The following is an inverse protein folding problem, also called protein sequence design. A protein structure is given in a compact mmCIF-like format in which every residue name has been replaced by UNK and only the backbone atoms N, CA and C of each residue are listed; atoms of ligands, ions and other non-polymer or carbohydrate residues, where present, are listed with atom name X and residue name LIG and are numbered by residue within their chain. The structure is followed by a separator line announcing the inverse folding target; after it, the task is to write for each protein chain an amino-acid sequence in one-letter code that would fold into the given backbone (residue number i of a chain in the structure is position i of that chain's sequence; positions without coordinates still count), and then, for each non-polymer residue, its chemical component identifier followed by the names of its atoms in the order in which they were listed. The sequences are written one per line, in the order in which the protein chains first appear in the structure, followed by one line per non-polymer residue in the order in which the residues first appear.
data_IF_221460523964
#
_entry.id   IF_221460523964
#
_cell.length_a   1.000
_cell.length_b   1.000
_cell.length_c   1.000
_cell.angle_alpha   90.00
_cell.angle_beta   90.00
_cell.angle_gamma   90.00
#
_symmetry.space_group_name_H-M   'P 1'
#
loop_
_entity.id
_entity.type
_entity.pdbx_description
1 polymer ?
#
# COMPACT_ATOMS: atom_id res chain seq x y z
N UNK A 1 9.91 -11.10 9.44
CA UNK A 1 9.32 -12.23 9.55
C UNK A 1 8.55 -11.61 10.73
N UNK A 2 7.03 -11.83 10.50
CA UNK A 2 6.20 -11.50 11.92
C UNK A 2 6.06 -12.92 12.62
N UNK A 3 6.35 -12.50 13.90
CA UNK A 3 6.11 -13.77 14.81
C UNK A 3 4.40 -13.82 14.91
N UNK A 4 3.77 -14.98 13.73
CA UNK A 4 2.15 -15.07 14.20
C UNK A 4 1.55 -15.39 15.71
N UNK A 5 2.31 -16.18 16.52
CA UNK A 5 2.48 -16.33 17.78
C UNK A 5 2.03 -15.42 18.63
N UNK A 6 2.32 -14.26 18.84
CA UNK A 6 2.04 -13.09 19.24
C UNK A 6 1.11 -11.89 19.00
N UNK A 7 0.41 -11.69 19.87
CA UNK A 7 -0.01 -10.70 19.35
C UNK A 7 0.54 -9.36 18.95
N UNK A 8 -0.28 -8.79 17.73
CA UNK A 8 0.81 -7.13 16.82
C UNK A 8 0.16 -6.76 16.03
N UNK A 9 0.65 -5.14 16.84
CA UNK A 9 0.08 -4.15 16.14
C UNK A 9 1.08 -3.74 14.93
N UNK A 10 0.61 -3.55 13.43
CA UNK A 10 1.80 -2.93 12.21
C UNK A 10 0.76 -1.50 12.69
N UNK A 11 2.07 -0.53 12.20
CA UNK A 11 2.33 0.58 12.35
C UNK A 11 2.85 1.22 11.60
N UNK A 12 2.31 1.67 10.46
CA UNK A 12 2.21 2.35 8.72
C UNK A 12 2.15 3.62 9.01
N UNK A 13 3.43 4.15 8.01
CA UNK A 13 2.80 5.47 7.28
C UNK A 13 1.69 4.90 6.23
N UNK A 14 1.27 6.44 5.91
CA UNK A 14 0.24 6.36 5.00
C UNK A 14 0.55 7.14 3.35
N UNK A 15 0.25 6.59 2.01
CA UNK A 15 0.24 7.23 1.32
C UNK A 15 -0.44 6.84 0.43
N UNK A 16 -1.07 5.86 -0.12
CA UNK A 16 -1.59 5.42 -1.11
C UNK A 16 -3.20 4.63 -0.72
N UNK A 17 -3.90 5.10 0.16
CA UNK A 17 -5.03 4.99 0.74
C UNK A 17 -5.34 3.69 0.74
N UNK A 18 -6.82 2.80 0.60
CA UNK A 18 -6.24 1.12 0.87
C UNK A 18 -5.60 0.48 0.38
N UNK A 19 -4.82 0.43 -0.80
CA UNK A 19 -4.32 -0.23 -1.37
C UNK A 19 -3.08 -0.87 -0.76
N UNK A 20 -2.25 -0.09 0.10
CA UNK A 20 -1.75 -0.26 1.05
C UNK A 20 -2.35 -1.73 1.89
N UNK A 21 -3.62 -1.30 2.59
CA UNK A 21 -3.81 -2.52 3.42
C UNK A 21 -4.37 -3.87 1.90
N UNK A 22 -4.12 -3.37 1.18
CA UNK A 22 -4.45 -4.92 -0.09
C UNK A 22 -2.93 -5.30 -0.36
N UNK A 23 -1.93 -4.71 -0.54
CA UNK A 23 -0.60 -4.77 -0.81
C UNK A 23 -0.01 -5.50 0.75
N UNK A 24 -0.27 -5.09 2.18
CA UNK A 24 -0.23 -6.09 3.36
C UNK A 24 -0.83 -7.59 3.36
N UNK A 25 -1.88 -7.60 3.02
CA UNK A 25 -3.15 -8.61 2.58
C UNK A 25 -2.44 -9.78 2.08
N UNK A 26 -2.00 -9.70 0.77
CA UNK A 26 -0.93 -10.15 -0.09
C UNK A 26 0.18 -10.71 -0.17
N UNK A 27 0.94 -10.14 0.77
CA UNK A 27 2.32 -10.81 1.84
C UNK A 27 1.57 -11.62 2.79
N UNK A 28 0.68 -11.23 3.51
CA UNK A 28 0.38 -12.44 4.79
C UNK A 28 -1.26 -13.07 4.41
N UNK A 29 -1.43 -13.49 3.13
CA UNK A 29 -2.40 -14.65 3.40
C UNK A 29 -3.30 -14.96 3.71
N UNK A 30 -2.33 -15.77 4.79
CA UNK A 30 -2.52 -16.27 5.80
C UNK A 30 -3.28 -16.23 7.28
N UNK A 31 -2.29 -14.35 7.64
CA UNK A 31 -2.60 -13.84 8.75
C UNK A 31 -4.32 -13.67 8.63
N UNK A 32 -4.88 -13.14 10.34
CA UNK A 32 -6.07 -12.64 10.47
C UNK A 32 -5.51 -11.80 10.46
N UNK A 33 -5.86 -10.76 9.44
CA UNK A 33 -5.21 -9.19 9.89
C UNK A 33 -6.84 -8.46 9.68
N UNK A 34 -6.56 -7.19 10.47
CA UNK A 34 -7.59 -6.06 10.72
C UNK A 34 -7.13 -5.11 10.13
N UNK A 35 -7.62 -4.17 9.94
CA UNK A 35 -7.69 -2.71 9.19
C UNK A 35 -8.52 -1.72 9.65
N UNK A 36 -7.12 -0.69 10.19
CA UNK A 36 -8.26 0.40 10.62
C UNK A 36 -8.25 1.54 9.75
N UNK A 37 -9.82 1.93 9.56
CA UNK A 37 -10.01 2.82 8.27
C UNK A 37 -10.57 4.20 8.39
N UNK A 38 -11.25 5.28 8.43
CA UNK A 38 -11.36 6.34 8.05
C UNK A 38 -13.37 6.25 8.54
N UNK A 39 -13.98 6.25 9.50
CA UNK A 39 -15.41 5.93 9.88
C UNK A 39 -16.37 6.69 8.70
N UNK A 40 -15.98 7.83 7.91
CA UNK A 40 -16.79 8.55 6.81
C UNK A 40 -16.72 7.13 5.85
N UNK A 41 -15.84 6.27 5.62
CA UNK A 41 -16.40 5.64 4.33
C UNK A 41 -17.11 4.27 4.87
N UNK A 42 -17.65 4.17 5.90
CA UNK A 42 -18.77 3.50 6.74
C UNK A 42 -20.14 3.87 6.32
N UNK A 43 -20.34 5.52 6.04
CA UNK A 43 -21.55 5.96 6.12
C UNK A 43 -22.51 5.66 5.07
N UNK A 44 -22.15 4.89 4.24
CA UNK A 44 -23.04 4.16 3.02
C UNK A 44 -23.38 2.63 3.50
N UNK A 45 -24.63 2.24 4.22
CA UNK A 45 -24.81 0.77 4.33
C UNK A 45 -24.14 -0.61 3.81
N UNK A 46 -24.03 -0.24 2.63
CA UNK A 46 -23.77 -1.06 1.29
C UNK A 46 -21.95 -1.22 1.68
N UNK A 47 -21.72 -0.02 1.86
CA UNK A 47 -20.34 -0.14 2.00
C UNK A 47 -19.60 -0.63 2.79
N UNK A 48 -20.54 -0.48 4.60
CA UNK A 48 -20.20 -0.49 5.61
C UNK A 48 -20.41 -2.07 5.72
N UNK A 49 -20.95 -3.37 5.12
CA UNK A 49 -21.48 -4.45 5.03
C UNK A 49 -20.22 -5.63 4.47
N UNK A 50 -19.44 -4.56 3.16
CA UNK A 50 -18.46 -4.93 2.08
C UNK A 50 -17.01 -4.70 3.45
N UNK A 51 -16.65 -3.77 3.84
CA UNK A 51 -15.94 -3.31 4.65
C UNK A 51 -15.87 -4.53 5.71
N UNK A 52 -17.14 -4.93 6.47
CA UNK A 52 -17.01 -5.51 8.05
C UNK A 52 -16.48 -6.82 6.95
N UNK A 53 -16.87 -7.58 5.88
CA UNK A 53 -16.29 -8.58 5.77
C UNK A 53 -14.77 -8.92 5.23
N UNK A 54 -14.40 -7.56 4.77
CA UNK A 54 -13.21 -7.50 4.83
C UNK A 54 -11.72 -7.02 5.93
N UNK A 55 -12.72 -7.45 7.12
CA UNK A 55 -11.73 -6.70 7.96
C UNK A 55 -11.66 -5.69 8.58
N UNK A 56 -12.27 -4.84 7.86
CA UNK A 56 -12.24 -3.36 8.14
C UNK A 56 -12.75 -2.65 9.44
N UNK A 57 -11.98 -1.93 10.27
CA UNK A 57 -12.51 -1.51 11.43
C UNK A 57 -12.85 -0.14 10.94
N UNK A 58 -14.41 0.87 11.70
CA UNK A 58 -14.31 2.63 11.68
C UNK A 58 -12.74 2.96 12.33
N UNK A 59 -12.62 3.86 12.13
CA UNK A 59 -11.66 5.01 13.22
C UNK A 59 -12.02 5.84 12.94
N UNK A 60 -12.45 7.07 14.62
CA UNK A 60 -12.82 8.22 14.32
C UNK A 60 -11.92 9.43 14.49
N UNK A 61 -11.87 10.43 13.96
CA UNK A 61 -10.63 11.81 14.16
C UNK A 61 -11.37 12.93 14.82
N UNK A 62 -10.77 13.51 15.29
CA UNK A 62 -10.97 15.00 16.13
C UNK A 62 -12.01 15.72 15.37
N UNK A 63 -11.66 15.58 13.78
CA UNK A 63 -13.01 16.47 12.77
C UNK A 63 -14.09 15.54 12.12
N UNK A 64 -13.98 14.80 12.86
CA UNK A 64 -15.27 13.65 12.47
C UNK A 64 -16.69 13.76 13.51
N UNK A 65 -16.25 15.09 14.51
CA UNK A 65 -17.63 15.42 15.67
C UNK A 65 -17.27 15.33 16.58
N UNK A 66 -17.93 15.85 17.79
CA UNK A 66 -17.73 16.62 19.04
C UNK A 66 -17.45 14.83 20.18
N UNK A 67 -18.44 13.50 19.22
CA UNK A 67 -18.26 12.67 19.88
C UNK A 67 -17.35 11.34 19.79
N UNK A 68 -16.35 11.90 18.62
CA UNK A 68 -15.27 10.99 18.21
C UNK A 68 -14.24 10.42 18.63
N UNK A 69 -14.26 10.89 19.89
CA UNK A 69 -13.25 10.21 21.01
C UNK A 69 -14.38 9.34 21.77
N UNK A 70 -15.81 9.32 22.24
CA UNK A 70 -16.36 8.58 22.84
C UNK A 70 -16.63 6.75 21.66
N UNK A 71 -16.82 7.55 20.69
CA UNK A 71 -16.98 6.24 19.27
C UNK A 71 -15.45 5.84 19.53
N UNK A 72 -14.15 6.31 19.36
CA UNK A 72 -13.20 5.64 19.68
C UNK A 72 -12.71 4.47 20.78
N UNK A 73 -13.73 4.41 21.54
CA UNK A 73 -13.58 3.58 22.59
C UNK A 73 -13.96 2.30 22.39
N UNK A 74 -15.30 2.00 21.93
CA UNK A 74 -16.00 0.55 21.23
C UNK A 74 -14.63 -0.09 20.33
N UNK A 75 -14.28 0.86 19.27
CA UNK A 75 -13.18 0.71 18.38
C UNK A 75 -11.82 0.41 18.38
N UNK A 76 -11.59 0.66 20.29
CA UNK A 76 -10.16 0.60 20.95
C UNK A 76 -10.37 -1.33 21.38
N UNK A 77 -11.56 -1.27 22.26
CA UNK A 77 -12.41 -2.35 22.83
C UNK A 77 -12.09 -4.13 21.88
N UNK A 78 -12.60 -2.92 20.82
CA UNK A 78 -12.96 -4.60 19.57
C UNK A 78 -11.83 -4.73 18.85
N UNK A 79 -10.56 -3.47 18.70
CA UNK A 79 -9.09 -3.80 18.29
C UNK A 79 -8.31 -4.75 19.77
N UNK A 80 -8.46 -4.28 20.88
CA UNK A 80 -8.29 -4.87 21.99
C UNK A 80 -8.32 -6.54 22.02
N UNK A 81 -9.97 -6.73 22.05
CA UNK A 81 -10.33 -7.90 22.12
C UNK A 81 -9.75 -8.75 20.70
N UNK A 82 -9.27 -8.23 19.44
CA UNK A 82 -9.22 -9.19 18.52
C UNK A 82 -7.21 -9.28 18.46
N UNK A 83 -6.72 -8.33 19.39
CA UNK A 83 -5.33 -8.82 19.84
C UNK A 83 -4.93 -9.51 21.11
N UNK A 84 -6.15 -9.99 21.75
CA UNK A 84 -6.42 -10.84 22.52
C UNK A 84 -6.77 -12.44 21.60
N UNK A 85 -7.51 -12.50 20.86
CA UNK A 85 -7.70 -13.38 20.00
C UNK A 85 -6.86 -13.57 19.47
N UNK A 86 -5.20 -13.10 19.72
CA UNK A 86 -3.99 -13.66 18.50
C UNK A 86 -4.37 -13.11 17.16
N UNK A 87 -5.06 -12.68 16.77
CA UNK A 87 -5.47 -11.74 15.76
C UNK A 87 -3.99 -10.23 15.01
N UNK A 88 -3.83 -10.20 14.17
CA UNK A 88 -3.39 -8.53 13.78
C UNK A 88 -3.87 -7.93 13.24
N UNK A 89 -3.61 -6.53 13.80
CA UNK A 89 -3.85 -5.03 13.28
C UNK A 89 -3.24 -4.08 12.98
N UNK A 90 -3.64 -3.60 11.81
CA UNK A 90 -2.62 -2.59 11.28
C UNK A 90 -3.65 -0.75 11.48
N UNK A 91 -2.58 -0.49 11.88
CA UNK A 91 -3.18 0.94 12.01
C UNK A 91 -1.65 1.88 11.14
N UNK A 92 -2.19 3.34 10.36
CA UNK A 92 -1.67 3.88 9.81
C UNK A 92 -1.40 5.17 10.83
N UNK A 93 -0.67 5.38 10.90
CA UNK A 93 0.33 5.94 12.25
C UNK A 93 -0.26 7.85 12.17
N UNK A 94 0.32 7.87 11.10
CA UNK A 94 0.49 9.57 10.57
C UNK A 94 -1.30 9.81 10.54
N UNK A 95 -2.47 9.21 10.59
CA UNK A 95 -3.90 9.69 10.39
C UNK A 95 -4.31 10.12 9.41
N UNK A 96 -3.78 10.48 8.31
CA UNK A 96 -4.28 11.13 7.09
C UNK A 96 -3.63 10.55 5.85
N UNK A 97 -3.91 10.23 4.79
CA UNK A 97 -3.37 9.36 3.70
C UNK A 97 -2.94 11.10 2.66
N UNK A 98 -1.64 10.78 2.31
CA UNK A 98 -0.74 11.69 1.20
C UNK A 98 -0.01 11.45 0.93
N UNK A 99 -0.38 11.22 -0.93
CA UNK A 99 0.31 11.05 -1.89
C UNK A 99 1.90 11.98 -1.99
N UNK A 100 2.71 11.21 -0.83
CA UNK A 100 4.32 12.29 -0.72
C UNK A 100 5.02 10.85 -0.18
N UNK A 101 6.35 10.92 -0.85
CA UNK A 101 7.33 9.87 -0.33
C UNK A 101 8.18 10.65 0.61
N UNK A 102 7.46 11.22 1.68
CA UNK A 102 7.62 11.41 3.15
C UNK A 102 6.86 11.13 4.50
N UNK A 103 8.03 10.59 5.48
CA UNK A 103 7.48 10.07 6.61
C UNK A 103 6.64 11.66 7.55
N UNK A 104 5.60 11.67 7.70
CA UNK A 104 5.01 12.83 8.36
C UNK A 104 4.79 12.52 9.78
N UNK A 105 4.69 13.26 10.24
CA UNK A 105 4.43 12.99 12.22
C UNK A 105 3.07 12.74 12.30
N UNK A 106 3.54 11.68 13.41
CA UNK A 106 2.72 10.85 13.51
C UNK A 106 1.50 11.25 14.84
N UNK A 107 0.45 10.69 14.59
CA UNK A 107 -0.78 10.58 15.77
C UNK A 107 -0.53 10.01 16.80
N UNK A 108 -1.13 10.50 18.13
CA UNK A 108 -0.87 9.60 19.07
C UNK A 108 -2.06 8.12 19.27
N UNK A 109 -2.45 8.29 18.54
CA UNK A 109 -3.36 6.98 18.16
C UNK A 109 -3.37 5.24 18.66
N UNK A 110 -1.93 5.28 17.61
CA UNK A 110 -1.33 3.82 17.82
C UNK A 110 -1.05 3.64 19.18
N UNK A 111 -0.33 4.88 19.69
CA UNK A 111 0.49 4.47 21.06
C UNK A 111 -1.25 4.18 22.10
N UNK A 112 -1.79 5.29 21.91
CA UNK A 112 -3.24 5.12 22.59
C UNK A 112 -3.84 3.69 22.97
N UNK A 113 -3.91 3.10 21.79
CA UNK A 113 -4.67 1.77 21.53
C UNK A 113 -3.24 0.92 22.04
N UNK A 114 -2.18 0.94 21.59
CA UNK A 114 -1.12 0.11 22.27
C UNK A 114 -1.30 -0.24 23.99
N UNK A 115 -1.38 0.79 24.40
CA UNK A 115 -1.86 1.31 26.50
C UNK A 115 -2.88 0.44 26.58
N UNK A 116 -3.85 1.35 25.90
CA UNK A 116 -5.23 0.19 26.41
C UNK A 116 -5.04 -1.14 26.07
N UNK A 117 -4.40 -2.08 25.03
CA UNK A 117 -3.94 -3.57 25.08
C UNK A 117 -3.28 -3.57 26.25
N UNK A 118 -2.44 -2.95 26.67
CA UNK A 118 -1.22 -3.40 27.89
C UNK A 118 -2.06 -2.92 28.84
N UNK A 119 -2.87 -2.16 29.37
CA UNK A 119 -3.39 -1.93 30.41
C UNK A 119 -4.65 -3.32 30.67
N UNK A 120 -5.29 -3.78 29.94
CA UNK A 120 -6.24 -4.93 29.60
C UNK A 120 -5.66 -6.08 29.53
N UNK A 121 -4.15 -6.30 29.98
CA UNK A 121 -3.26 -7.94 30.38
C UNK A 121 -2.59 -7.74 28.98
N UNK A 122 -2.02 -7.38 27.54
CA UNK A 122 -1.22 -7.61 26.61
C UNK A 122 -0.13 -7.34 26.61
N UNK A 123 0.49 -8.14 27.82
CA UNK A 123 2.20 -7.47 27.87
C UNK A 123 2.81 -7.87 26.96
N UNK A 124 2.73 -8.84 25.75
CA UNK A 124 3.64 -9.21 25.09
C UNK A 124 3.16 -8.39 23.74
N UNK A 125 2.52 -7.44 24.12
CA UNK A 125 2.09 -6.91 22.61
C UNK A 125 3.18 -6.52 21.38
N UNK A 126 3.35 -6.68 20.44
CA UNK A 126 4.07 -6.29 19.68
C UNK A 126 3.93 -5.31 19.06
N UNK A 127 4.80 -4.55 18.37
CA UNK A 127 4.68 -3.03 17.76
C UNK A 127 5.44 -3.11 16.25
N UNK A 128 5.05 -3.33 15.37
CA UNK A 128 6.16 -3.44 13.90
C UNK A 128 5.41 -2.20 13.27
N UNK A 129 6.62 -1.26 13.31
CA UNK A 129 6.97 -0.40 11.93
C UNK A 129 6.88 -0.88 10.96
N UNK A 130 6.17 -0.13 10.03
CA UNK A 130 6.01 -0.87 8.84
C UNK A 130 6.17 0.43 7.77
N UNK A 131 6.98 0.56 6.90
CA UNK A 131 7.29 1.07 5.72
C UNK A 131 7.05 1.34 3.81
N UNK A 132 6.00 1.47 3.88
CA UNK A 132 5.52 1.38 2.39
C UNK A 132 5.79 2.74 1.49
N UNK A 133 6.93 1.86 0.56
CA UNK A 133 7.43 3.25 -0.54
C UNK A 133 7.04 2.53 -1.89
N UNK A 134 6.82 3.78 -2.91
CA UNK A 134 6.05 3.58 -4.15
C UNK A 134 7.40 4.39 -4.74
N UNK A 135 7.46 3.90 -6.19
CA UNK A 135 8.33 4.27 -7.18
C UNK A 135 7.64 5.73 -7.89
N UNK A 136 6.51 5.99 -7.47
CA UNK A 136 5.41 6.88 -8.24
C UNK A 136 4.21 7.11 -7.71
N UNK A 137 3.25 8.35 -7.96
CA UNK A 137 1.94 8.10 -7.03
C UNK A 137 1.53 8.50 -8.20
N UNK A 138 -0.21 8.08 -8.86
CA UNK A 138 -0.90 8.25 -9.81
C UNK A 138 -0.57 7.65 -11.19
N UNK A 139 0.78 7.05 -11.76
CA UNK A 139 0.89 6.28 -13.44
C UNK A 139 0.64 4.85 -12.60
N UNK A 140 0.57 3.99 -14.14
CA UNK A 140 0.29 3.05 -14.04
C UNK A 140 1.97 2.14 -14.51
N UNK A 141 2.07 1.19 -13.78
CA UNK A 141 3.39 0.32 -13.71
C UNK A 141 4.15 0.96 -12.43
N UNK A 142 3.96 1.08 -11.42
CA UNK A 142 4.81 1.51 -10.31
C UNK A 142 4.97 0.64 -9.69
N UNK A 143 6.17 0.57 -9.20
CA UNK A 143 6.31 -0.90 -7.42
C UNK A 143 5.84 -0.24 -6.77
N UNK A 144 5.92 -1.01 -5.53
CA UNK A 144 5.60 -0.91 -4.33
C UNK A 144 6.78 -1.84 -3.66
N UNK A 145 7.34 -1.43 -2.74
CA UNK A 145 8.21 -2.08 -1.86
C UNK A 145 7.66 -1.77 -0.16
N UNK A 146 7.60 -3.09 0.60
CA UNK A 146 7.11 -2.93 1.73
C UNK A 146 7.97 -3.14 3.01
N UNK A 147 8.44 -2.48 3.59
CA UNK A 147 9.67 -3.20 4.32
C UNK A 147 9.29 -3.03 6.35
N UNK A 148 9.41 -4.01 6.86
CA UNK A 148 9.11 -4.29 8.34
C UNK A 148 10.21 -3.82 9.41
N UNK A 149 10.55 -3.01 9.99
CA UNK A 149 11.52 -2.62 11.00
C UNK A 149 11.91 -3.32 12.27
N UNK A 150 12.34 -3.44 12.94
CA UNK A 150 12.43 -4.35 14.13
C UNK A 150 11.41 -4.34 15.19
N UNK A 151 10.84 -5.09 15.85
CA UNK A 151 9.79 -4.82 16.60
C UNK A 151 10.39 -5.00 17.71
N UNK A 152 9.22 -3.87 18.53
CA UNK A 152 9.29 -3.40 19.98
C UNK A 152 8.07 -4.00 20.73
N UNK A 153 8.22 -4.02 22.13
CA UNK A 153 7.16 -4.31 23.20
C UNK A 153 6.72 -3.17 23.57
N UNK A 154 5.25 -2.59 23.47
CA UNK A 154 4.09 -2.14 23.92
C UNK A 154 4.31 -1.79 25.12
N UNK A 155 4.82 -2.55 26.11
CA UNK A 155 4.82 -2.86 27.19
C UNK A 155 5.69 -1.39 28.31
N UNK A 156 7.01 -2.15 27.42
CA UNK A 156 8.32 -0.98 27.65
C UNK A 156 8.16 0.52 27.85
N UNK A 157 7.06 0.95 26.85
CA UNK A 157 6.94 2.53 27.25
C UNK A 157 5.25 2.59 27.63
N UNK A 158 4.89 1.96 28.64
CA UNK A 158 3.53 1.73 29.22
C UNK A 158 3.70 2.89 30.79
N UNK A 159 3.01 3.86 30.40
CA UNK A 159 3.36 4.54 32.04
C UNK A 159 3.28 3.90 33.30
N UNK A 160 4.03 4.52 33.98
CA UNK A 160 4.09 3.94 35.38
C UNK A 160 3.10 4.72 36.54
N UNK A 161 2.40 5.63 35.87
CA UNK A 161 1.93 6.37 36.74
C UNK A 161 1.17 7.49 35.84
N UNK A 162 -0.08 8.41 36.17
CA UNK A 162 -0.95 9.18 35.11
C UNK A 162 0.03 10.29 34.99
N UNK A 163 0.95 10.87 35.57
CA UNK A 163 1.73 11.92 35.32
C UNK A 163 3.10 11.85 34.74
N UNK A 164 3.27 10.33 34.27
CA UNK A 164 4.07 9.99 33.15
C UNK A 164 3.27 10.67 31.59
N UNK A 165 2.38 9.71 31.93
CA UNK A 165 0.68 9.18 30.38
C UNK A 165 1.39 10.03 29.08
N UNK A 166 2.12 11.56 29.10
CA UNK A 166 2.42 12.05 28.28
C UNK A 166 3.57 12.14 27.73
N UNK A 167 4.33 11.60 28.47
CA UNK A 167 6.04 11.17 28.27
C UNK A 167 6.03 10.05 28.02
N UNK A 168 5.25 9.05 27.79
CA UNK A 168 5.06 7.59 27.48
C UNK A 168 4.53 7.40 26.20
N UNK A 169 3.57 8.54 25.51
CA UNK A 169 2.99 8.24 24.43
C UNK A 169 3.81 9.29 23.73
N UNK A 170 4.92 10.18 24.14
CA UNK A 170 5.90 10.67 23.05
C UNK A 170 6.70 9.51 22.86
N UNK A 171 7.46 9.16 23.99
CA UNK A 171 8.68 7.91 23.94
C UNK A 171 8.30 7.22 22.98
N UNK A 172 7.03 6.47 23.04
CA UNK A 172 5.90 5.80 22.23
C UNK A 172 6.51 5.83 20.77
N UNK A 173 5.94 6.80 20.65
CA UNK A 173 6.01 8.01 19.19
C UNK A 173 6.96 8.08 18.32
N UNK A 174 8.31 8.19 19.71
CA UNK A 174 9.55 8.24 18.88
C UNK A 174 10.30 7.68 18.76
N UNK A 175 10.49 5.96 19.59
CA UNK A 175 10.46 4.69 18.69
C UNK A 175 10.17 4.27 17.96
N UNK A 176 8.42 4.58 17.62
CA UNK A 176 8.09 4.20 16.34
C UNK A 176 8.61 5.48 15.16
N UNK A 177 8.56 6.44 14.88
CA UNK A 177 9.25 7.12 13.87
C UNK A 177 10.68 6.59 13.93
N UNK A 178 11.41 6.13 14.62
CA UNK A 178 12.86 5.44 14.18
C UNK A 178 12.92 4.35 13.41
N UNK A 179 12.05 3.41 13.84
CA UNK A 179 11.64 1.93 12.82
C UNK A 179 10.66 2.42 11.45
N UNK A 180 10.07 3.58 11.51
CA UNK A 180 9.25 4.10 10.34
C UNK A 180 10.69 4.59 9.55
N UNK A 181 11.63 5.53 9.69
CA UNK A 181 13.17 6.01 9.08
C UNK A 181 13.75 5.20 9.00
N UNK A 182 13.99 3.96 9.64
CA UNK A 182 14.59 2.43 8.61
C UNK A 182 13.58 1.97 7.83
N UNK A 183 12.47 2.16 7.57
CA UNK A 183 11.64 1.51 6.14
C UNK A 183 11.32 2.05 5.70
N UNK A 184 11.03 2.96 5.76
CA UNK A 184 10.57 4.92 4.84
C UNK A 184 11.67 5.36 4.08
N UNK A 185 11.70 5.56 2.24
CA UNK A 185 12.74 6.37 1.83
C UNK A 185 11.66 7.53 1.89
N UNK A 186 12.76 8.97 2.72
CA UNK A 186 12.44 10.63 2.91
C UNK A 186 13.13 11.19 2.37
N UNK A 187 11.79 11.92 1.59
CA UNK A 187 12.64 12.86 0.50
C UNK A 187 12.18 14.24 1.65
N UNK A 188 13.36 15.20 1.39
CA UNK A 188 13.62 16.55 1.77
C UNK A 188 12.48 17.03 0.95
N UNK A 189 12.02 18.17 1.77
CA UNK A 189 10.42 19.23 1.49
C UNK A 189 11.21 20.58 0.28
N UNK A 190 12.27 20.54 0.27
CA UNK A 190 12.44 21.81 -0.29
C UNK A 190 13.24 21.19 -2.31
N UNK A 191 13.37 20.51 -2.24
CA UNK A 191 13.65 19.84 -3.47
C UNK A 191 13.03 18.31 -3.82
N UNK A 192 11.81 18.12 -2.89
CA UNK A 192 11.06 16.85 -3.61
C UNK A 192 10.81 17.12 -4.98
N UNK A 193 10.10 17.43 -5.75
CA UNK A 193 10.36 17.47 -6.99
C UNK A 193 11.49 17.31 -8.00
N UNK A 194 12.61 17.87 -7.33
CA UNK A 194 13.92 17.28 -8.08
C UNK A 194 14.55 16.34 -7.47
N UNK A 195 14.47 16.34 -7.02
CA UNK A 195 14.71 14.75 -6.39
C UNK A 195 13.58 13.11 -6.52
N UNK A 196 12.52 13.07 -7.11
CA UNK A 196 11.72 12.79 -7.71
C UNK A 196 12.06 12.37 -8.73
N UNK A 197 12.40 13.37 -9.70
CA UNK A 197 12.74 13.33 -11.13
C UNK A 197 14.50 12.59 -11.13
N UNK A 198 15.07 12.65 -10.48
CA UNK A 198 16.63 12.20 -10.02
C UNK A 198 16.07 10.34 -10.12
N UNK A 199 15.54 10.54 -9.07
CA UNK A 199 15.58 8.94 -8.61
C UNK A 199 15.02 7.97 -9.40
N UNK A 200 13.61 8.42 -10.06
CA UNK A 200 12.85 7.73 -11.31
C UNK A 200 13.65 7.53 -12.51
N UNK A 201 14.72 8.31 -13.12
CA UNK A 201 15.57 8.59 -13.97
C UNK A 201 16.73 6.82 -13.28
N UNK A 202 17.10 7.22 -12.34
CA UNK A 202 18.38 6.44 -11.63
C UNK A 202 17.82 4.78 -11.91
N UNK A 203 16.03 4.98 -11.54
CA UNK A 203 15.29 3.30 -10.93
C UNK A 203 15.17 2.90 -12.32
N UNK A 204 14.68 3.46 -13.80
CA UNK A 204 14.91 3.23 -14.96
C UNK A 204 15.92 2.63 -15.21
N UNK A 205 17.08 3.44 -14.94
CA UNK A 205 18.13 2.69 -15.36
C UNK A 205 18.68 1.83 -14.66
N UNK A 206 18.37 1.42 -13.02
CA UNK A 206 18.29 0.01 -12.24
C UNK A 206 17.95 -1.00 -13.52
N UNK A 207 16.53 -0.81 -12.99
CA UNK A 207 15.80 -1.73 -14.05
C UNK A 207 15.75 -2.22 -15.54
N UNK A 208 16.36 -1.60 -15.75
CA UNK A 208 16.81 -1.91 -17.41
C UNK A 208 18.20 -3.05 -17.42
N UNK A 209 19.09 -2.65 -16.44
CA UNK A 209 20.38 -3.24 -15.76
C UNK A 209 20.26 -4.83 -15.37
N UNK A 210 19.07 -4.39 -14.57
CA UNK A 210 18.53 -5.95 -13.72
C UNK A 210 17.52 -6.86 -14.97
N UNK A 211 16.88 -6.25 -15.85
CA UNK A 211 16.21 -7.19 -16.86
C UNK A 211 17.26 -7.64 -18.05
N UNK A 212 18.47 -7.06 -17.86
CA UNK A 212 19.48 -7.35 -18.50
C UNK A 212 20.42 -8.59 -17.83
N UNK A 213 19.87 -8.93 -16.95
CA UNK A 213 20.73 -9.38 -15.83
C UNK A 213 21.96 -9.15 -15.23
N UNK A 214 22.33 -8.07 -15.47
CA UNK A 214 23.62 -7.24 -14.92
C UNK A 214 23.47 -6.71 -13.43
N UNK A 215 22.07 -6.86 -13.02
CA UNK A 215 22.05 -5.63 -11.85
C UNK A 215 20.82 -6.69 -10.86
N UNK A 216 20.89 -6.51 -9.55
CA UNK A 216 19.60 -7.19 -8.85
C UNK A 216 18.61 -5.58 -8.84
N UNK A 217 17.90 -6.36 -8.79
CA UNK A 217 16.13 -4.87 -8.96
C UNK A 217 16.36 -4.01 -7.54
N UNK A 218 16.61 -2.91 -7.39
CA UNK A 218 16.49 -1.68 -7.05
C UNK A 218 15.52 -1.90 -5.98
N UNK A 219 15.95 -1.90 -4.56
CA UNK A 219 15.17 -1.69 -3.36
C UNK A 219 15.52 -0.41 -2.74
N UNK A 220 15.00 -0.02 -1.64
CA UNK A 220 14.72 1.49 -0.64
C UNK A 220 16.48 1.42 -0.22
N UNK A 221 17.19 0.83 -0.07
CA UNK A 221 19.02 1.29 0.24
C UNK A 221 19.44 1.85 -1.10
N UNK A 222 19.27 1.25 -1.89
CA UNK A 222 19.59 1.94 -3.42
C UNK A 222 18.61 3.53 -3.77
N UNK A 223 17.74 3.36 -3.21
CA UNK A 223 16.74 4.59 -3.59
C UNK A 223 17.51 5.66 -2.38
N UNK A 224 17.03 5.22 -1.33
CA UNK A 224 18.21 6.30 -0.26
C UNK A 224 19.54 6.56 -0.79
N UNK A 225 20.13 5.90 -0.78
CA UNK A 225 21.89 6.06 -1.86
C UNK A 225 21.33 7.31 -3.27
N UNK A 226 20.21 7.18 -3.67
CA UNK A 226 20.24 7.90 -4.55
C UNK A 226 19.35 9.55 -4.43
N UNK A 227 18.94 9.78 -3.35
CA UNK A 227 18.84 10.39 -2.80
C UNK A 227 19.85 11.47 -2.03
N UNK A 228 21.13 10.66 -1.62
CA UNK A 228 22.00 11.11 -1.34
C UNK A 228 23.06 11.80 -2.23
N UNK A 229 23.19 11.17 -3.29
CA UNK A 229 23.97 11.53 -4.44
C UNK A 229 23.40 12.55 -4.98
N UNK A 230 22.07 12.70 -5.12
CA UNK A 230 21.30 14.25 -5.55
C UNK A 230 21.79 15.43 -4.72
N UNK A 231 21.58 14.95 -3.20
CA UNK A 231 22.01 15.96 -2.66
C UNK A 231 23.72 16.40 -2.52
N UNK A 232 24.07 15.48 -2.94
CA UNK A 232 25.82 15.85 -3.04
C UNK A 232 26.31 15.85 -4.51
N UNK A 233 25.74 16.19 -5.10
CA UNK A 233 25.24 17.00 -6.63
C UNK A 233 25.85 15.47 -7.64
N UNK A 234 25.37 14.46 -6.92
CA UNK A 234 26.50 13.24 -8.90
C UNK A 234 24.85 13.76 -9.53
N UNK A 235 25.86 13.54 -10.87
CA UNK A 235 24.60 13.69 -12.48
C UNK A 235 24.16 12.10 -11.93
N UNK A 236 22.37 12.28 -12.81
CA UNK A 236 21.82 11.02 -12.67
C UNK A 236 22.27 10.41 -13.87
N UNK A 237 22.02 9.25 -14.12
CA UNK A 237 22.68 7.86 -14.59
C UNK A 237 22.22 8.42 -16.04
N UNK A 238 23.38 8.54 -17.38
CA UNK A 238 22.80 8.86 -18.34
C UNK A 238 21.86 7.72 -19.53
N UNK A 239 21.00 8.06 -19.81
CA UNK A 239 19.72 7.45 -20.24
C UNK A 239 20.42 5.86 -21.09
N UNK A 240 20.12 4.90 -20.30
CA UNK A 240 20.09 3.56 -21.44
C UNK A 240 19.57 3.31 -22.47
N UNK A 241 20.46 2.73 -23.60
CA UNK A 241 19.15 2.69 -25.35
C UNK A 241 19.07 1.40 -24.33
N UNK A 242 17.42 1.31 -24.89
CA UNK A 242 16.77 -0.27 -24.42
C UNK A 242 17.29 -0.94 -25.34
N UNK A 243 17.33 -2.27 -25.17
CA UNK A 243 17.95 -3.30 -26.12
C UNK A 243 16.74 -3.48 -27.36
N UNK A 244 17.02 -4.22 -28.49
CA UNK A 244 16.25 -4.86 -28.93
C UNK A 244 14.19 -5.42 -28.84
N UNK A 245 14.96 -6.52 -28.01
CA UNK A 245 14.38 -7.03 -27.43
C UNK A 245 13.32 -6.85 -26.37
N UNK A 246 13.78 -5.67 -25.61
CA UNK A 246 12.43 -5.32 -25.06
C UNK A 246 11.45 -3.85 -25.51
N UNK A 247 12.15 -3.61 -26.61
CA UNK A 247 11.43 -2.71 -27.62
C UNK A 247 10.11 -3.79 -28.82
N UNK A 248 10.63 -4.79 -28.72
CA UNK A 248 9.89 -5.80 -29.22
C UNK A 248 8.46 -6.45 -28.31
N UNK A 249 9.28 -6.60 -27.00
CA UNK A 249 7.96 -7.11 -25.89
C UNK A 249 7.03 -6.02 -26.20
N UNK A 250 7.65 -4.54 -25.61
CA UNK A 250 6.93 -3.27 -26.01
C UNK A 250 5.97 -3.33 -26.73
N UNK A 251 6.39 -3.41 -27.80
CA UNK A 251 5.68 -3.74 -29.33
C UNK A 251 4.70 -4.71 -29.09
N UNK A 252 4.80 -5.74 -29.00
CA UNK A 252 3.75 -6.80 -28.58
C UNK A 252 2.96 -6.43 -27.49
N UNK A 253 3.24 -6.29 -26.46
CA UNK A 253 2.50 -5.40 -25.35
C UNK A 253 1.56 -4.15 -26.12
N UNK A 254 1.84 -3.70 -26.90
CA UNK A 254 0.80 -2.53 -27.90
C UNK A 254 0.17 -3.14 -28.23
N UNK A 255 0.02 -4.58 -28.97
CA UNK A 255 -0.82 -4.97 -29.98
C UNK A 255 -2.01 -5.22 -29.06
N UNK A 256 -2.17 -5.74 -27.52
CA UNK A 256 -2.70 -5.92 -26.82
C UNK A 256 -3.78 -5.16 -26.15
N UNK A 257 -3.24 -3.99 -26.51
CA UNK A 257 -3.89 -2.75 -26.01
C UNK A 257 -5.06 -2.00 -26.08
N UNK A 258 -5.87 -3.20 -27.83
CA UNK A 258 -7.19 -2.89 -27.99
C UNK A 258 -7.86 -3.42 -26.98
N UNK A 259 -7.55 -4.60 -26.82
CA UNK A 259 -8.27 -6.10 -25.78
C UNK A 259 -8.65 -5.10 -24.12
N UNK A 260 -7.51 -4.94 -23.77
CA UNK A 260 -7.66 -4.05 -22.21
C UNK A 260 -7.40 -2.65 -22.60
N UNK A 261 -7.46 -1.82 -23.50
CA UNK A 261 -7.96 -0.37 -23.60
C UNK A 261 -9.61 -0.70 -22.66
N UNK A 262 -10.53 -0.84 -23.22
CA UNK A 262 -11.91 -1.03 -22.69
C UNK A 262 -12.18 -0.84 -21.17
N UNK A 263 -11.62 -1.82 -20.45
CA UNK A 263 -11.52 -1.79 -18.91
C UNK A 263 -10.55 -0.77 -17.96
N UNK A 264 -9.57 -0.34 -18.73
CA UNK A 264 -8.76 0.41 -18.35
C UNK A 264 -9.02 2.44 -18.38
N UNK A 265 -9.55 2.36 -19.81
CA UNK A 265 -10.46 3.39 -20.05
C UNK A 265 -11.48 4.10 -19.40
N UNK A 266 -12.53 2.83 -18.83
CA UNK A 266 -13.47 2.77 -17.87
C UNK A 266 -13.18 3.17 -16.50
N UNK A 267 -12.16 2.63 -16.18
CA UNK A 267 -11.45 2.33 -14.57
C UNK A 267 -11.30 3.93 -14.22
N UNK A 268 -10.37 4.40 -15.57
CA UNK A 268 -9.81 5.95 -15.19
C UNK A 268 -10.79 7.04 -14.98
N UNK A 269 -11.96 6.62 -16.06
CA UNK A 269 -12.90 7.60 -16.16
C UNK A 269 -13.88 7.49 -15.25
N UNK A 270 -14.22 6.33 -14.60
CA UNK A 270 -15.08 6.18 -13.08
C UNK A 270 -14.38 6.35 -11.79
N UNK A 271 -13.16 6.61 -12.14
CA UNK A 271 -12.08 7.17 -10.88
C UNK A 271 -12.50 8.62 -11.05
N UNK A 272 -12.20 9.41 -12.16
CA UNK A 272 -11.99 10.87 -12.15
C UNK A 272 -13.49 11.61 -12.10
N UNK A 273 -14.26 10.10 -12.19
CA UNK A 273 -15.68 11.29 -12.11
C UNK A 273 -16.14 11.11 -10.15
N UNK A 274 -15.68 10.06 -9.64
CA UNK A 274 -15.58 10.00 -8.35
C UNK A 274 -14.84 10.09 -7.45
N UNK A 275 -13.55 10.06 -7.73
CA UNK A 275 -12.58 10.86 -6.70
C UNK A 275 -12.02 12.08 -6.73
N UNK A 276 -12.15 13.22 -6.39
CA UNK A 276 -11.63 14.50 -6.28
C UNK A 276 -10.19 14.51 -5.66
N UNK A 277 -9.55 13.55 -4.95
CA UNK A 277 -8.01 14.02 -3.88
C UNK A 277 -6.90 12.89 -5.19
N UNK A 278 -5.72 13.11 -5.21
CA UNK A 278 -5.12 12.55 -5.90
C UNK A 278 -4.40 11.33 -4.58
N UNK A 279 -4.70 11.17 -3.59
CA UNK A 279 -4.75 10.06 -2.63
C UNK A 279 -5.24 9.17 -2.67
N UNK A 280 -6.31 9.23 -3.14
CA UNK A 280 -7.63 8.32 -3.42
C UNK A 280 -7.67 7.56 -5.06
N UNK A 281 -7.08 8.85 -5.95
CA UNK A 281 -7.37 8.34 -7.30
C UNK A 281 -7.02 6.71 -7.73
N UNK A 282 -5.37 6.33 -7.53
CA UNK A 282 -4.40 5.52 -7.68
C UNK A 282 -5.04 4.20 -7.23
N UNK A 283 -5.62 4.24 -5.85
CA UNK A 283 -5.65 3.01 -5.09
C UNK A 283 -7.56 2.79 -5.51
N UNK A 284 -8.21 3.44 -5.95
CA UNK A 284 -9.71 3.62 -6.43
C UNK A 284 -9.52 3.52 -8.27
N UNK A 285 -8.67 3.49 -8.66
CA UNK A 285 -8.65 3.71 -10.57
C UNK A 285 -8.05 1.98 -10.39
N UNK A 286 -7.23 0.99 -9.45
CA UNK A 286 -6.79 -0.22 -8.89
C UNK A 286 -7.74 -0.79 -8.84
N UNK A 287 -8.90 -0.33 -7.86
CA UNK A 287 -10.17 -1.36 -7.65
C UNK A 287 -10.78 -1.74 -8.84
N UNK A 288 -11.81 -0.40 -9.31
CA UNK A 288 -12.37 -0.49 -10.46
C UNK A 288 -11.70 -1.40 -11.70
N UNK A 289 -10.16 -0.90 -11.97
CA UNK A 289 -9.59 -1.99 -13.17
C UNK A 289 -9.87 -3.35 -12.56
N UNK A 290 -9.29 -3.91 -11.89
CA UNK A 290 -9.56 -4.76 -11.07
C UNK A 290 -10.92 -5.96 -11.59
N UNK A 291 -11.95 -5.18 -11.30
CA UNK A 291 -13.14 -5.17 -11.10
C UNK A 291 -13.72 -5.69 -12.69
N UNK A 292 -12.93 -4.75 -13.52
CA UNK A 292 -13.44 -4.43 -14.91
C UNK A 292 -13.27 -5.28 -15.98
N UNK A 293 -11.41 -5.72 -15.47
CA UNK A 293 -10.97 -6.62 -16.21
C UNK A 293 -11.28 -7.72 -16.00
N UNK A 294 -11.90 -8.06 -14.91
CA UNK A 294 -12.66 -9.57 -14.57
C UNK A 294 -14.05 -9.63 -15.67
N UNK A 295 -14.76 -8.60 -15.36
CA UNK A 295 -15.92 -8.45 -16.20
C UNK A 295 -15.49 -8.68 -17.81
N UNK A 296 -14.95 -7.61 -17.93
CA UNK A 296 -14.46 -7.39 -19.41
C UNK A 296 -13.94 -9.22 -19.99
N UNK A 297 -12.66 -9.45 -19.37
CA UNK A 297 -13.17 -10.96 -19.53
C UNK A 297 -13.69 -11.88 -19.61
N UNK A 298 -14.47 -12.12 -18.59
CA UNK A 298 -15.45 -13.34 -19.03
C UNK A 298 -16.33 -12.84 -20.39
N UNK A 299 -17.17 -11.56 -20.49
CA UNK A 299 -17.50 -10.90 -21.78
C UNK A 299 -16.81 -10.90 -22.95
N UNK A 300 -15.53 -10.81 -22.92
CA UNK A 300 -14.64 -11.39 -24.44
C UNK A 300 -14.74 -12.90 -24.84
N UNK A 301 -14.03 -13.34 -23.47
CA UNK A 301 -14.01 -15.06 -23.84
C UNK A 301 -15.72 -15.64 -24.47
N UNK A 302 -16.46 -15.07 -23.76
CA UNK A 302 -17.95 -15.73 -24.03
C UNK A 302 -18.10 -15.53 -25.37
N UNK A 303 -18.08 -14.32 -25.93
CA UNK A 303 -17.99 -13.70 -27.34
C UNK A 303 -17.33 -14.80 -28.17
N UNK A 304 -15.69 -14.80 -27.85
CA UNK A 304 -15.18 -15.35 -28.70
C UNK A 304 -15.02 -16.48 -28.49
N UNK A 305 -15.72 -17.58 -27.53
CA UNK A 305 -16.13 -18.72 -27.59
C UNK A 305 -17.61 -19.07 -28.48
N UNK A 306 -18.39 -18.45 -28.26
CA UNK A 306 -19.92 -18.65 -29.70
C UNK A 306 -19.26 -18.34 -30.78
N UNK A 307 -18.24 -17.29 -30.95
CA UNK A 307 -17.86 -17.02 -32.45
C UNK A 307 -17.09 -18.40 -33.04
N UNK A 308 -16.18 -19.00 -32.09
CA UNK A 308 -15.71 -20.47 -32.23
C UNK A 308 -16.54 -21.50 -32.67
N UNK A 309 -18.02 -21.48 -31.87
CA UNK A 309 -18.69 -22.48 -31.69
C UNK A 309 -18.30 -23.41 -30.64
N UNK A 310 -17.55 -22.91 -29.47
CA UNK A 310 -16.77 -24.23 -28.77
C UNK A 310 -17.67 -24.44 -27.72
N UNK A 311 -17.22 -25.22 -26.98
CA UNK A 311 -17.76 -25.46 -25.62
C UNK A 311 -17.34 -25.28 -24.18
N UNK A 312 -18.01 -25.38 -23.30
CA UNK A 312 -17.17 -24.44 -21.88
C UNK A 312 -15.79 -25.22 -21.35
N UNK A 313 -15.73 -26.23 -22.38
CA UNK A 313 -13.91 -26.63 -21.89
C UNK A 313 -12.97 -25.21 -22.89
N UNK A 314 -13.13 -25.30 -23.90
CA UNK A 314 -12.36 -23.90 -24.74
C UNK A 314 -12.90 -22.48 -24.40
N UNK A 315 -14.17 -22.69 -23.35
CA UNK A 315 -14.18 -21.26 -22.76
C UNK A 315 -13.04 -20.79 -21.91
N UNK A 316 -13.02 -21.97 -20.91
CA UNK A 316 -12.12 -21.96 -19.77
C UNK A 316 -10.35 -21.79 -20.26
N UNK A 317 -9.62 -22.34 -20.90
CA UNK A 317 -9.11 -22.31 -21.84
C UNK A 317 -8.67 -20.70 -22.22
N UNK A 318 -9.63 -20.13 -22.80
CA UNK A 318 -9.54 -18.80 -23.36
C UNK A 318 -9.92 -17.85 -22.09
N UNK A 319 -10.23 -18.19 -21.47
CA UNK A 319 -10.59 -16.98 -20.14
C UNK A 319 -8.96 -17.37 -19.49
N UNK A 320 -8.47 -18.44 -19.19
CA UNK A 320 -7.28 -18.38 -18.76
C UNK A 320 -5.69 -18.27 -19.76
N UNK A 321 -6.31 -17.69 -21.23
CA UNK A 321 -5.44 -17.30 -21.70
C UNK A 321 -5.59 -15.86 -21.74
N UNK A 322 -6.50 -15.25 -21.49
CA UNK A 322 -6.76 -14.15 -21.49
C UNK A 322 -6.03 -12.95 -20.41
N UNK A 323 -5.71 -14.50 -19.04
CA UNK A 323 -5.30 -13.74 -17.65
C UNK A 323 -3.93 -13.61 -17.93
N UNK A 324 -3.42 -14.82 -18.84
CA UNK A 324 -1.73 -14.85 -18.89
C UNK A 324 -1.30 -13.83 -20.07
N UNK A 325 -2.51 -13.06 -21.32
CA UNK A 325 -1.82 -12.26 -21.79
C UNK A 325 -2.19 -10.94 -21.25
N UNK A 326 -3.12 -10.69 -20.18
CA UNK A 326 -3.00 -9.76 -19.29
C UNK A 326 -1.56 -9.43 -18.54
N UNK A 327 -1.57 -10.56 -17.98
CA UNK A 327 -0.34 -10.44 -16.98
C UNK A 327 1.10 -10.00 -17.76
N UNK A 328 0.99 -10.48 -19.26
CA UNK A 328 2.16 -10.18 -19.95
C UNK A 328 2.22 -9.17 -20.24
N UNK A 329 0.91 -8.10 -20.78
CA UNK A 329 0.62 -6.96 -20.83
C UNK A 329 1.31 -5.71 -19.80
N UNK A 330 0.84 -6.31 -18.43
CA UNK A 330 1.57 -5.36 -17.28
C UNK A 330 2.74 -5.47 -17.35
N UNK A 331 3.27 -7.02 -17.61
CA UNK A 331 4.91 -7.02 -17.26
C UNK A 331 5.50 -5.94 -18.23
N UNK A 332 5.24 -5.51 -19.30
CA UNK A 332 5.94 -5.04 -20.33
C UNK A 332 5.83 -4.29 -20.79
N UNK A 333 4.75 -3.27 -19.99
CA UNK A 333 4.86 -1.93 -20.25
C UNK A 333 5.51 -0.87 -20.38
N UNK A 334 6.00 -0.07 -21.17
CA UNK A 334 7.11 1.26 -20.66
C UNK A 334 7.18 1.59 -19.72
N UNK A 335 8.30 1.17 -19.35
CA UNK A 335 8.64 2.56 -17.90
C UNK A 335 8.29 4.19 -18.33
N UNK A 336 7.63 4.49 -17.91
CA UNK A 336 7.24 6.32 -17.77
C UNK A 336 7.71 6.87 -16.85
#
# INVERSE_FOLDING_TARGET
NIDESKPTLLCGNHTNAFLEGVLIAAIYPNAKLYFLARADVFNHPLAAKILDKLHIIPIYRIRDGYNALDRNKDTFNKVTQLLKEGKHVIIFSEGDCIAEKRLRSLKKGSARLAFQAVEEGLEDLQIIPVGINYTGFGKEGEDALIQFSEPFNANDYYPKSETEKASSLNQFNNRLIEGLKEAVVDYPVEDYESINGYTQQRRIAAILEHRNGTAIEPGIAEERQWVADYLEGVPAAAPQKQRFLEKLAIGESNLLLPIFFIPHFIANRLTKKVVKSLDFFQSMEVAFRMVLVLVWGLVFTTILTILVGGKLGIWVVLFLLYFLLYRFHCNNRPLH
#
